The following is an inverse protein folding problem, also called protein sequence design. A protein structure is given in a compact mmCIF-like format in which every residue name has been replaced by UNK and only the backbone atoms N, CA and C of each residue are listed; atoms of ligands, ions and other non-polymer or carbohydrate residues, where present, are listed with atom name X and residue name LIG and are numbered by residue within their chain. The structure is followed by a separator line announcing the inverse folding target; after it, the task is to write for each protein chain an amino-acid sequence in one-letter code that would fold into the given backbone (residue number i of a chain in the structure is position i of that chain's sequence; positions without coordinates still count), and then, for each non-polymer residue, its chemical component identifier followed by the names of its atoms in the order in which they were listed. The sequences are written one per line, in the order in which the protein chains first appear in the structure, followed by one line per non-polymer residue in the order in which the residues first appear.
data_IF_228216197844
#
_entry.id   IF_228216197844
#
_cell.length_a   1.000
_cell.length_b   1.000
_cell.length_c   1.000
_cell.angle_alpha   90.00
_cell.angle_beta   90.00
_cell.angle_gamma   90.00
#
_symmetry.space_group_name_H-M   'P 1'
#
loop_
_entity.id
_entity.type
_entity.pdbx_description
1 polymer ?
#
# COMPACT_ATOMS: atom_id res chain seq x y z
N UNK A 1 -23.27 2.94 17.49
CA UNK A 1 -23.93 2.07 16.11
C UNK A 1 -22.10 2.72 15.42
N UNK A 2 -21.65 3.98 14.97
CA UNK A 2 -20.81 4.47 14.70
C UNK A 2 -19.09 3.74 14.82
N UNK A 3 -19.19 3.55 16.09
CA UNK A 3 -17.58 2.81 16.42
C UNK A 3 -17.87 1.58 16.40
N UNK A 4 -18.59 0.37 16.35
CA UNK A 4 -17.95 -0.80 16.26
C UNK A 4 -18.55 -0.83 14.34
N UNK A 5 -19.05 0.03 13.36
CA UNK A 5 -18.66 -0.35 11.94
C UNK A 5 -17.31 0.22 11.54
N UNK A 6 -16.72 1.78 12.46
CA UNK A 6 -15.63 1.86 12.38
C UNK A 6 -14.66 0.86 12.81
N UNK A 7 -14.61 -0.12 14.16
CA UNK A 7 -13.87 -1.38 14.55
C UNK A 7 -13.60 -2.39 13.43
N UNK A 8 -15.08 -2.52 12.66
CA UNK A 8 -15.21 -3.50 11.92
C UNK A 8 -14.65 -3.32 10.18
N UNK A 9 -14.78 -2.12 9.96
CA UNK A 9 -14.34 -1.81 8.79
C UNK A 9 -12.72 -1.75 8.87
N UNK A 10 -12.00 -0.92 10.14
CA UNK A 10 -10.46 -1.11 10.36
C UNK A 10 -10.18 -2.58 10.22
N UNK A 11 -10.85 -3.49 10.89
CA UNK A 11 -10.55 -4.85 11.02
C UNK A 11 -10.61 -5.46 9.37
N UNK A 12 -11.37 -5.40 8.52
CA UNK A 12 -11.70 -5.82 7.00
C UNK A 12 -10.32 -5.12 7.05
N UNK A 13 -9.78 -4.07 6.83
CA UNK A 13 -8.44 -2.92 6.13
C UNK A 13 -7.14 -3.45 6.52
N UNK A 14 -7.27 -4.06 7.85
CA UNK A 14 -6.23 -4.56 8.18
C UNK A 14 -5.95 -5.78 7.75
N UNK A 15 -6.70 -6.28 7.78
CA UNK A 15 -6.76 -8.09 7.33
C UNK A 15 -5.86 -7.68 6.20
N UNK A 16 -6.69 -7.24 5.02
CA UNK A 16 -6.63 -7.28 3.26
C UNK A 16 -5.06 -6.38 3.67
N UNK A 17 -5.08 -5.21 4.14
CA UNK A 17 -3.53 -4.45 4.39
C UNK A 17 -2.56 -5.46 4.45
N UNK A 18 -2.49 -6.49 5.53
CA UNK A 18 -1.83 -6.96 5.85
C UNK A 18 -1.54 -8.36 4.81
N UNK A 19 -2.59 -8.48 4.41
CA UNK A 19 -2.24 -10.05 3.67
C UNK A 19 -1.53 -9.67 2.18
N UNK A 20 -1.78 -8.45 2.17
CA UNK A 20 -1.79 -7.76 0.59
C UNK A 20 -0.30 -6.67 0.34
N UNK A 21 -0.03 -6.64 1.60
CA UNK A 21 1.26 -5.34 1.39
C UNK A 21 0.79 -4.24 1.20
N UNK A 22 -0.13 -3.88 1.72
CA UNK A 22 -0.62 -2.39 1.24
C UNK A 22 -0.80 -1.39 2.34
N UNK A 23 -0.97 -1.73 3.55
CA UNK A 23 -1.20 -1.27 4.38
C UNK A 23 -2.59 -1.04 5.23
N UNK A 24 -3.53 -0.72 3.77
CA UNK A 24 -4.76 -1.53 4.20
C UNK A 24 -5.50 0.32 3.87
N UNK A 25 -4.74 1.35 4.05
CA UNK A 25 -4.79 2.69 3.55
C UNK A 25 -6.16 2.95 2.39
N UNK A 26 -5.50 1.95 1.40
CA UNK A 26 -6.37 2.26 0.02
C UNK A 26 -7.78 1.76 0.33
N UNK A 27 -8.47 0.72 1.21
CA UNK A 27 -9.64 0.40 1.94
C UNK A 27 -9.99 1.27 2.92
N UNK A 28 -9.39 2.20 3.84
CA UNK A 28 -10.02 2.61 4.71
C UNK A 28 -10.09 4.34 4.16
N UNK A 29 -9.40 5.00 3.32
CA UNK A 29 -9.92 6.26 2.66
C UNK A 29 -11.12 5.91 2.32
N UNK A 30 -11.19 5.35 0.88
CA UNK A 30 -12.75 5.37 0.12
C UNK A 30 -13.58 5.07 1.35
N UNK A 31 -13.20 3.66 2.56
CA UNK A 31 -14.66 3.67 3.56
C UNK A 31 -14.59 4.42 4.38
N UNK A 32 -14.34 5.86 4.36
CA UNK A 32 -14.18 6.78 5.79
C UNK A 32 -15.00 7.83 4.62
N UNK A 33 -14.56 8.12 3.55
CA UNK A 33 -15.24 9.02 2.63
C UNK A 33 -16.52 8.70 2.14
N UNK A 34 -16.57 7.69 1.86
CA UNK A 34 -17.55 7.48 0.83
C UNK A 34 -18.93 6.84 1.64
N UNK A 35 -18.59 6.39 3.08
CA UNK A 35 -19.24 5.19 3.59
C UNK A 35 -19.47 5.67 5.22
N UNK A 36 -19.08 6.77 5.92
CA UNK A 36 -18.89 7.44 6.61
C UNK A 36 -19.14 9.05 6.72
N UNK A 37 -19.09 9.21 5.58
CA UNK A 37 -18.97 10.89 4.72
C UNK A 37 -18.24 11.86 5.66
N UNK A 38 -17.05 11.25 5.96
CA UNK A 38 -15.45 11.82 6.87
C UNK A 38 -15.05 12.47 5.77
N UNK A 39 -14.94 13.88 5.93
CA UNK A 39 -13.90 14.78 4.72
C UNK A 39 -12.33 14.38 4.62
N UNK A 40 -11.82 14.13 3.49
CA UNK A 40 -10.55 13.51 3.30
C UNK A 40 -9.55 14.21 4.04
N UNK A 41 -9.73 15.63 4.57
CA UNK A 41 -8.27 16.33 5.56
C UNK A 41 -8.32 15.42 6.95
N UNK A 42 -9.41 14.70 6.79
CA UNK A 42 -9.84 13.79 8.64
C UNK A 42 -9.33 12.85 8.03
N UNK A 43 -9.78 11.80 7.03
CA UNK A 43 -9.71 10.50 6.64
C UNK A 43 -8.41 10.15 6.15
N UNK A 44 -7.79 11.30 5.53
CA UNK A 44 -5.92 10.64 5.16
C UNK A 44 -5.74 10.47 6.44
N UNK A 45 -5.08 11.54 7.24
CA UNK A 45 -4.38 11.16 8.38
C UNK A 45 -4.54 10.22 9.57
N UNK A 46 -6.36 9.80 9.16
CA UNK A 46 -6.69 8.71 10.27
C UNK A 46 -6.07 6.98 9.52
N UNK A 47 -6.26 7.20 8.09
CA UNK A 47 -5.98 5.95 7.44
C UNK A 47 -4.14 5.74 7.76
N UNK A 48 -3.94 6.80 7.37
CA UNK A 48 -2.28 6.65 7.83
C UNK A 48 -1.69 6.29 9.39
N UNK A 49 -2.31 6.82 9.67
CA UNK A 49 -1.91 5.95 11.33
C UNK A 49 -2.74 4.22 11.62
N UNK A 50 -4.05 4.33 10.70
CA UNK A 50 -4.27 2.79 11.06
C UNK A 50 -3.17 1.98 10.00
N UNK A 51 -2.43 2.54 8.65
CA UNK A 51 -1.45 2.10 7.76
C UNK A 51 -0.44 1.53 8.60
N UNK A 52 0.19 2.70 9.31
CA UNK A 52 1.11 2.34 10.53
C UNK A 52 0.96 1.11 11.39
N UNK A 53 -0.61 1.78 11.87
CA UNK A 53 -0.52 0.43 13.47
C UNK A 53 -0.72 -1.04 12.68
N UNK A 54 -1.40 -1.20 11.28
CA UNK A 54 -1.80 -2.46 10.70
C UNK A 54 -0.28 -2.85 10.03
N UNK A 55 0.84 -1.94 9.92
CA UNK A 55 1.79 -2.81 9.51
C UNK A 55 3.02 -2.89 10.33
N UNK A 56 2.89 -2.65 11.97
CA UNK A 56 3.42 -2.79 13.28
C UNK A 56 3.25 -4.03 13.81
N UNK A 57 1.49 -4.38 13.80
CA UNK A 57 1.09 -5.46 14.11
C UNK A 57 1.18 -6.98 13.23
N UNK A 58 1.41 -6.62 11.89
CA UNK A 58 1.33 -7.77 10.64
C UNK A 58 2.93 -7.93 10.89
N UNK A 59 3.74 -6.72 11.16
CA UNK A 59 5.48 -7.04 11.28
C UNK A 59 5.99 -8.08 12.18
N UNK A 60 5.37 -8.03 13.01
CA UNK A 60 5.87 -8.86 14.39
C UNK A 60 5.72 -10.06 13.81
N UNK A 61 4.09 -10.58 13.35
CA UNK A 61 3.69 -12.10 12.92
C UNK A 61 5.08 -12.20 11.47
N UNK A 62 5.19 -11.96 10.60
CA UNK A 62 5.98 -11.63 9.18
C UNK A 62 7.53 -11.97 9.83
N UNK A 63 7.80 -11.01 10.65
CA UNK A 63 8.99 -11.39 11.48
C UNK A 63 9.36 -12.21 11.64
N UNK A 64 9.02 -12.60 12.69
CA UNK A 64 9.01 -13.98 13.56
C UNK A 64 8.55 -15.25 13.03
N UNK A 65 8.16 -15.26 11.57
CA UNK A 65 8.27 -16.74 10.80
C UNK A 65 8.73 -16.37 9.48
N UNK A 66 9.90 -15.57 9.30
CA UNK A 66 11.02 -15.50 8.47
C UNK A 66 10.00 -15.46 7.04
N UNK A 67 9.25 -14.81 7.00
CA UNK A 67 8.49 -14.05 6.04
C UNK A 67 8.72 -12.97 5.00
N UNK A 68 9.24 -11.96 6.33
CA UNK A 68 9.44 -11.01 5.66
C UNK A 68 11.38 -10.67 5.40
N UNK A 69 11.65 -10.70 4.00
CA UNK A 69 13.10 -10.38 4.22
C UNK A 69 13.85 -8.68 3.90
N UNK A 70 14.27 -8.82 5.38
CA UNK A 70 14.47 -7.67 5.76
C UNK A 70 15.73 -6.87 4.83
N UNK A 71 16.76 -7.63 4.80
CA UNK A 71 17.99 -7.10 3.57
C UNK A 71 16.91 -6.59 2.96
N UNK A 72 16.71 -7.51 2.00
CA UNK A 72 16.22 -6.60 1.13
C UNK A 72 14.83 -6.01 1.47
N UNK A 73 14.14 -5.68 2.48
CA UNK A 73 13.59 -4.21 2.69
C UNK A 73 14.24 -3.47 3.04
N UNK A 74 14.98 -3.10 3.76
CA UNK A 74 15.85 -2.17 4.46
C UNK A 74 16.36 -2.13 2.89
N UNK A 75 17.24 -2.02 1.86
CA UNK A 75 18.00 -1.70 0.69
C UNK A 75 16.91 -0.91 -0.10
N UNK A 76 15.81 -1.37 -0.40
CA UNK A 76 15.14 -0.91 -0.89
C UNK A 76 13.90 0.34 -0.50
N UNK A 77 13.96 -0.19 0.58
CA UNK A 77 13.12 1.15 1.22
C UNK A 77 13.91 2.14 1.76
N UNK A 78 15.67 2.23 1.61
CA UNK A 78 16.17 3.94 1.53
C UNK A 78 16.21 4.81 0.36
N UNK A 79 16.01 3.61 -0.69
CA UNK A 79 15.84 4.04 -2.12
C UNK A 79 13.98 4.41 -2.11
N UNK A 80 13.04 4.21 -1.34
CA UNK A 80 12.10 4.87 -1.38
C UNK A 80 11.74 5.72 -0.78
N UNK A 81 12.47 5.93 0.31
CA UNK A 81 12.78 7.34 1.27
C UNK A 81 13.45 8.57 0.21
N UNK A 82 14.67 8.33 0.03
CA UNK A 82 15.32 9.16 -1.48
C UNK A 82 14.07 9.88 -2.40
N UNK A 83 13.91 8.56 -2.96
CA UNK A 83 12.11 8.92 -3.74
C UNK A 83 11.51 9.66 -3.24
N UNK A 84 11.04 9.38 -1.85
CA UNK A 84 9.94 10.05 -1.25
C UNK A 84 9.98 11.73 -1.29
N UNK A 85 11.16 12.20 -0.73
CA UNK A 85 12.02 13.05 -0.51
C UNK A 85 12.27 13.83 -1.65
N UNK A 86 12.59 13.34 -2.81
CA UNK A 86 12.43 14.04 -4.05
C UNK A 86 11.61 14.45 -5.22
N UNK A 87 10.71 13.60 -5.08
CA UNK A 87 9.42 13.52 -5.25
C UNK A 87 8.56 14.56 -4.56
N UNK A 88 8.67 14.51 -3.32
CA UNK A 88 7.83 15.40 -2.72
C UNK A 88 8.76 17.05 -2.90
N UNK A 89 9.52 17.03 -3.36
CA UNK A 89 10.39 18.37 -4.27
C UNK A 89 9.68 19.00 -5.08
N UNK A 90 9.20 18.05 -5.96
CA UNK A 90 8.92 18.26 -7.78
C UNK A 90 7.54 18.10 -7.28
N UNK A 91 6.93 17.80 -6.22
CA UNK A 91 5.16 17.61 -6.25
C UNK A 91 4.51 18.88 -6.42
N UNK A 92 4.95 20.22 -6.25
CA UNK A 92 4.54 21.43 -6.16
C UNK A 92 4.55 21.87 -7.78
N UNK A 93 5.68 21.07 -8.50
CA UNK A 93 5.94 21.44 -10.02
C UNK A 93 5.01 20.87 -10.98
N UNK A 94 4.36 19.54 -10.47
CA UNK A 94 3.62 18.49 -11.29
C UNK A 94 1.82 19.00 -11.08
N UNK A 95 1.11 18.55 -12.71
CA UNK A 95 -0.03 18.58 -12.09
C UNK A 95 -0.66 17.79 -11.30
N UNK A 96 -1.69 17.87 -10.69
CA UNK A 96 -2.05 16.45 -9.71
C UNK A 96 -2.56 15.74 -10.95
N UNK A 97 -3.63 16.09 -11.46
CA UNK A 97 -3.64 14.86 -13.30
C UNK A 97 -2.99 14.55 -13.56
N UNK A 98 -1.74 14.91 -14.13
CA UNK A 98 -0.45 14.00 -14.86
C UNK A 98 -0.29 12.64 -13.44
N UNK A 99 -0.33 13.35 -12.19
CA UNK A 99 0.49 12.34 -11.27
C UNK A 99 -0.90 10.80 -11.24
N UNK A 100 -2.57 11.47 -11.54
CA UNK A 100 -3.35 10.71 -11.49
C UNK A 100 -3.20 9.33 -12.42
N UNK A 101 -3.09 9.85 -13.93
CA UNK A 101 -2.97 9.41 -14.76
C UNK A 101 -1.84 8.47 -14.92
N UNK A 102 -0.73 8.83 -14.62
CA UNK A 102 0.50 7.82 -14.72
C UNK A 102 0.57 6.96 -13.93
N UNK A 103 0.07 6.96 -12.32
CA UNK A 103 -0.06 6.06 -11.77
C UNK A 103 -1.18 5.73 -11.93
N UNK A 104 -2.17 5.82 -12.38
CA UNK A 104 -3.94 5.44 -12.63
C UNK A 104 -3.00 3.89 -13.70
N UNK A 105 -2.57 4.62 -14.97
CA UNK A 105 -1.98 3.77 -16.16
C UNK A 105 -1.09 2.60 -15.76
N UNK A 106 -0.17 2.80 -14.39
CA UNK A 106 0.70 1.70 -13.94
C UNK A 106 -0.26 0.32 -13.12
N UNK A 107 -0.78 1.27 -12.76
CA UNK A 107 -1.39 0.67 -11.75
C UNK A 107 -2.61 -0.14 -12.79
N UNK A 108 -3.10 0.09 -13.64
CA UNK A 108 -3.65 -0.85 -14.60
C UNK A 108 -3.07 -2.05 -15.08
N UNK A 109 -1.65 -1.18 -15.28
CA UNK A 109 -0.82 -2.36 -16.47
C UNK A 109 -0.56 -3.44 -15.59
N UNK A 110 0.14 -3.20 -14.42
CA UNK A 110 0.27 -4.00 -13.10
C UNK A 110 -0.86 -5.02 -12.42
N UNK A 111 -2.43 -4.30 -12.63
CA UNK A 111 -3.77 -5.36 -12.40
C UNK A 111 -3.68 -6.33 -13.16
N UNK A 112 -3.41 -5.73 -14.35
CA UNK A 112 -3.88 -6.74 -15.91
C UNK A 112 -3.07 -7.42 -15.86
N UNK A 113 -1.22 -7.31 -16.38
CA UNK A 113 -0.34 -8.17 -15.87
C UNK A 113 -0.70 -9.50 -14.62
N UNK A 114 -1.20 -9.13 -13.31
CA UNK A 114 -1.04 -10.14 -11.88
C UNK A 114 -2.07 -11.01 -12.63
N UNK A 115 -3.77 -10.95 -13.59
CA UNK A 115 -4.71 -11.31 -13.90
C UNK A 115 -4.69 -12.03 -15.00
N UNK A 116 -3.54 -11.54 -16.18
CA UNK A 116 -3.57 -11.89 -17.32
C UNK A 116 -2.01 -12.93 -17.13
N UNK A 117 -1.38 -12.64 -16.71
CA UNK A 117 -0.13 -13.83 -16.38
C UNK A 117 -0.51 -14.95 -15.41
N UNK A 118 -0.34 -15.98 -16.27
CA UNK A 118 -0.40 -17.13 -15.13
C UNK A 118 0.77 -17.28 -14.74
N UNK A 119 1.25 -17.11 -13.47
CA UNK A 119 2.24 -17.24 -13.09
C UNK A 119 2.74 -19.43 -13.27
N UNK A 120 3.23 -19.33 -13.79
CA UNK A 120 3.60 -21.13 -14.24
C UNK A 120 4.63 -21.40 -13.41
N UNK A 121 5.14 -20.57 -12.15
CA UNK A 121 6.37 -20.60 -11.36
C UNK A 121 5.61 -21.62 -10.11
N UNK A 122 5.82 -22.76 -9.53
CA UNK A 122 5.65 -22.96 -7.85
C UNK A 122 6.64 -22.15 -7.36
N UNK A 123 6.19 -20.88 -6.66
CA UNK A 123 6.52 -20.37 -5.78
C UNK A 123 7.06 -20.60 -4.48
N UNK A 124 8.71 -20.89 -4.27
CA UNK A 124 8.99 -21.21 -3.12
C UNK A 124 8.43 -20.65 -1.47
N UNK A 125 7.81 -21.77 -0.95
CA UNK A 125 6.93 -21.11 -0.02
C UNK A 125 7.76 -20.58 1.64
N UNK A 126 9.16 -20.42 1.28
CA UNK A 126 10.29 -20.00 2.34
C UNK A 126 10.83 -19.15 1.47
N UNK A 127 11.35 -17.88 2.28
CA UNK A 127 12.36 -17.16 1.97
C UNK A 127 14.06 -17.83 2.03
N UNK A 128 14.22 -18.80 2.69
CA UNK A 128 15.55 -19.21 2.57
C UNK A 128 15.70 -20.01 0.62
N UNK A 129 14.76 -19.86 -0.25
CA UNK A 129 14.45 -20.91 -1.30
C UNK A 129 14.65 -19.93 -2.38
N UNK A 130 15.02 -18.81 -2.30
CA UNK A 130 15.00 -17.78 -3.47
C UNK A 130 16.26 -16.96 -3.14
N UNK A 131 16.43 -16.50 -4.60
CA UNK A 131 17.90 -15.18 -4.32
C UNK A 131 17.08 -13.89 -5.20
N UNK A 132 17.07 -12.52 -4.40
CA UNK A 132 16.68 -11.73 -5.05
C UNK A 132 17.24 -11.72 -6.82
N UNK A 133 16.89 -11.15 -7.64
CA UNK A 133 16.93 -11.05 -9.02
C UNK A 133 17.02 -9.55 -9.36
N UNK A 134 17.45 -8.70 -10.34
CA UNK A 134 17.77 -7.50 -11.15
C UNK A 134 17.48 -6.06 -9.42
N UNK A 135 18.13 -6.40 -8.98
CA UNK A 135 19.07 -5.42 -7.64
C UNK A 135 18.74 -4.32 -8.10
N UNK A 136 19.35 -3.68 -9.40
CA UNK A 136 19.04 -2.09 -10.09
C UNK A 136 17.81 -1.73 -10.31
N UNK A 137 17.19 -2.77 -10.86
CA UNK A 137 15.37 -2.55 -10.78
C UNK A 137 15.20 -2.35 -9.95
N UNK A 138 14.92 -2.88 -8.80
CA UNK A 138 14.53 -3.37 -7.63
C UNK A 138 14.78 -1.77 -7.34
N UNK A 139 15.80 -1.38 -6.82
CA UNK A 139 16.10 0.21 -6.28
C UNK A 139 15.33 1.49 -6.95
N UNK A 140 15.40 1.14 -8.16
CA UNK A 140 15.10 2.45 -9.10
C UNK A 140 13.49 2.52 -8.97
N UNK A 141 13.12 1.14 -9.12
CA UNK A 141 11.82 1.05 -9.32
C UNK A 141 11.12 1.63 -7.61
N UNK A 142 12.32 1.12 -6.64
CA UNK A 142 12.08 1.69 -5.23
C UNK A 142 11.59 3.19 -5.17
N UNK A 143 12.86 3.75 -5.90
CA UNK A 143 12.67 5.45 -5.79
C UNK A 143 11.36 5.78 -6.56
N UNK A 144 11.13 5.60 -7.94
CA UNK A 144 10.13 6.03 -8.33
C UNK A 144 8.70 5.64 -7.84
N UNK A 145 8.60 4.58 -6.71
CA UNK A 145 7.54 4.13 -6.21
C UNK A 145 7.50 5.40 -5.12
N UNK A 146 8.79 5.47 -4.30
CA UNK A 146 8.49 6.59 -3.20
C UNK A 146 8.39 7.91 -3.83
N UNK A 147 8.98 8.31 -4.94
CA UNK A 147 8.14 9.69 -5.40
C UNK A 147 7.32 9.71 -5.91
N UNK A 148 6.42 8.66 -6.55
CA UNK A 148 5.12 8.77 -6.87
C UNK A 148 3.97 8.37 -5.51
N UNK A 149 4.55 7.94 -4.53
CA UNK A 149 3.97 7.67 -3.26
C UNK A 149 3.73 8.63 -2.02
N UNK A 150 4.83 9.42 -2.49
CA UNK A 150 4.65 11.10 -1.88
C UNK A 150 4.03 12.37 -2.59
N UNK A 151 3.53 12.05 -4.08
CA UNK A 151 2.64 12.90 -4.70
C UNK A 151 1.18 12.61 -4.32
N UNK A 152 1.36 11.08 -4.18
CA UNK A 152 0.06 10.51 -3.99
C UNK A 152 -0.67 10.38 -2.71
N UNK A 153 0.22 10.43 -1.33
CA UNK A 153 0.07 10.25 -0.63
C UNK A 153 -0.66 9.04 0.27
N UNK A 154 -0.66 8.07 -0.60
CA UNK A 154 -1.24 6.66 -0.74
C UNK A 154 -0.66 5.60 -0.32
N UNK A 155 0.90 5.76 0.23
CA UNK A 155 1.91 4.61 0.47
C UNK A 155 2.72 4.15 -1.10
N UNK A 156 3.64 3.69 -1.24
CA UNK A 156 4.37 2.85 -2.12
C UNK A 156 3.84 1.79 -2.25
N UNK A 157 3.50 1.11 -1.43
CA UNK A 157 2.98 -0.56 -0.97
C UNK A 157 2.47 -1.36 -2.76
N UNK A 158 1.54 -0.41 -3.69
CA UNK A 158 0.92 -1.16 -4.52
C UNK A 158 1.96 -1.44 -5.88
N UNK A 159 2.85 -0.54 -5.52
CA UNK A 159 4.06 -0.69 -6.59
C UNK A 159 5.08 -1.55 -6.33
N UNK A 160 5.44 -1.38 -5.06
CA UNK A 160 6.94 -2.34 -4.35
C UNK A 160 6.58 -3.76 -4.22
N UNK A 161 4.95 -4.32 -4.18
CA UNK A 161 4.59 -5.45 -4.28
C UNK A 161 4.96 -5.98 -5.51
N UNK A 162 4.41 -5.93 -6.64
CA UNK A 162 4.55 -6.42 -7.57
C UNK A 162 5.92 -6.23 -8.37
N UNK A 163 6.72 -4.98 -8.16
CA UNK A 163 7.79 -4.85 -8.38
C UNK A 163 9.30 -5.89 -7.97
N UNK A 164 8.97 -6.30 -6.62
CA UNK A 164 9.57 -7.14 -5.82
C UNK A 164 9.23 -8.61 -6.74
N UNK A 165 7.80 -8.69 -6.34
CA UNK A 165 7.33 -10.13 -6.91
C UNK A 165 7.80 -10.39 -8.81
N UNK A 166 7.45 -9.72 -9.78
CA UNK A 166 7.57 -10.03 -11.01
C UNK A 166 9.31 -9.18 -11.54
N UNK A 167 9.18 -7.98 -11.05
CA UNK A 167 10.71 -7.48 -11.47
C UNK A 167 11.72 -8.25 -10.79
N UNK A 168 12.24 -8.37 -9.54
CA UNK A 168 12.95 -8.87 -8.93
C UNK A 168 12.75 -10.77 -8.43
N UNK A 169 11.67 -11.28 -8.95
CA UNK A 169 11.16 -12.70 -8.83
C UNK A 169 11.22 -12.93 -7.58
N UNK A 170 11.16 -12.28 -6.33
CA UNK A 170 11.19 -12.53 -4.99
C UNK A 170 9.27 -13.30 -4.88
N UNK A 171 9.14 -14.18 -4.27
CA UNK A 171 8.07 -15.13 -3.95
C UNK A 171 6.64 -13.82 -3.41
N UNK A 172 5.47 -14.15 -3.56
CA UNK A 172 4.47 -13.21 -3.45
C UNK A 172 4.46 -12.54 -2.22
N UNK A 173 4.13 -13.95 -1.19
CA UNK A 173 4.40 -13.90 0.25
C UNK A 173 5.18 -13.25 0.57
N UNK A 174 6.47 -13.63 0.34
CA UNK A 174 7.45 -12.33 0.92
C UNK A 174 7.76 -11.18 0.20
N UNK A 175 7.65 -10.95 -0.76
CA UNK A 175 7.09 -9.75 -1.58
C UNK A 175 6.37 -8.80 -1.07
N UNK A 176 5.33 -9.70 -0.15
CA UNK A 176 3.85 -9.06 0.14
C UNK A 176 4.48 -8.24 1.59
N UNK A 177 4.95 -9.26 2.31
CA UNK A 177 5.52 -9.00 3.86
C UNK A 177 6.82 -8.38 3.80
N UNK A 178 7.54 -8.18 2.89
CA UNK A 178 8.56 -6.93 3.38
C UNK A 178 7.92 -5.49 3.34
N UNK A 179 6.89 -5.86 1.92
CA UNK A 179 6.53 -4.92 1.54
C UNK A 179 5.43 -3.73 2.75
N UNK A 180 4.70 -4.71 3.48
CA UNK A 180 4.24 -4.47 4.74
C UNK A 180 5.41 -3.82 5.99
N UNK A 181 6.43 -4.34 5.96
CA UNK A 181 7.25 -3.52 7.10
C UNK A 181 7.61 -2.50 6.48
N UNK A 182 8.20 -2.34 5.12
CA UNK A 182 8.62 -1.36 4.71
C UNK A 182 7.77 0.19 4.63
N UNK A 183 6.34 -0.31 4.75
CA UNK A 183 5.53 1.07 5.00
C UNK A 183 5.04 1.16 6.07
N UNK A 184 5.18 0.41 6.93
CA UNK A 184 5.30 0.98 8.33
C UNK A 184 6.43 2.20 8.83
N UNK A 185 7.83 1.40 8.26
CA UNK A 185 8.92 2.65 8.62
C UNK A 185 8.65 3.94 7.74
N UNK A 186 8.10 3.79 6.07
CA UNK A 186 8.18 5.31 5.43
C UNK A 186 6.73 6.36 6.38
N UNK A 187 5.49 5.21 6.64
CA UNK A 187 4.62 5.84 7.47
C UNK A 187 4.79 6.40 8.80
N UNK A 188 5.65 6.02 9.45
CA UNK A 188 5.67 6.55 10.65
C UNK A 188 6.13 7.99 10.41
N UNK A 189 7.10 8.54 9.94
CA UNK A 189 7.40 9.74 9.29
C UNK A 189 6.33 10.43 8.93
N UNK A 190 5.14 10.04 8.35
CA UNK A 190 4.05 10.62 7.52
C UNK A 190 2.66 11.05 8.95
N UNK A 191 2.91 10.36 9.96
CA UNK A 191 2.01 9.61 10.83
C UNK A 191 2.98 11.22 12.17
N UNK A 192 3.89 10.98 12.48
CA UNK A 192 4.83 11.77 13.13
C UNK A 192 4.71 13.42 12.50
N UNK A 193 4.76 14.08 11.42
CA UNK A 193 4.51 15.30 11.05
C UNK A 193 2.77 15.29 10.89
N UNK A 194 1.87 14.40 10.52
CA UNK A 194 0.11 15.42 10.96
C UNK A 194 0.12 14.90 12.38
N UNK A 195 0.82 14.27 12.99
CA UNK A 195 0.57 14.48 15.10
C UNK A 195 0.99 15.84 15.37
N UNK A 196 2.60 16.80 14.66
CA UNK A 196 2.82 17.70 15.06
C UNK A 196 1.67 18.73 14.87
N UNK A 197 1.30 18.59 13.55
CA UNK A 197 0.05 19.45 13.18
C UNK A 197 -0.91 19.51 14.04
N UNK A 198 -1.69 18.88 14.75
CA UNK A 198 -2.70 19.02 15.69
C UNK A 198 -4.04 18.78 15.02
N UNK A 199 -3.97 17.73 13.69
CA UNK A 199 -5.18 17.54 12.67
C UNK A 199 -5.96 16.07 13.39
N UNK A 200 -5.67 15.58 14.02
CA UNK A 200 -5.63 14.05 14.38
C UNK A 200 -7.13 14.40 15.51
N UNK A 201 -8.02 13.75 14.86
CA UNK A 201 -9.49 13.70 15.58
C UNK A 201 -9.10 11.45 16.43
N UNK A 202 -8.62 11.90 17.45
CA UNK A 202 -8.50 10.55 18.30
C UNK A 202 -9.86 9.92 18.20
N UNK A 203 -10.84 10.54 18.31
CA UNK A 203 -12.12 10.05 18.55
C UNK A 203 -12.38 8.92 17.36
N UNK A 204 -12.21 9.83 16.11
CA UNK A 204 -11.95 8.71 14.88
C UNK A 204 -11.08 7.76 14.97
N UNK A 205 -9.73 7.68 14.78
CA UNK A 205 -8.77 6.90 14.80
C UNK A 205 -8.52 5.98 15.74
N UNK A 206 -9.12 5.93 17.36
CA UNK A 206 -8.90 5.10 18.11
C UNK A 206 -9.50 3.74 17.88
N UNK A 207 -11.23 3.99 17.63
CA UNK A 207 -12.02 2.53 16.86
C UNK A 207 -10.91 1.83 15.87
N UNK A 208 -10.79 2.86 14.84
CA UNK A 208 -10.29 2.53 13.30
C UNK A 208 -8.66 2.01 13.71
N UNK A 209 -8.06 1.98 14.74
CA UNK A 209 -6.59 1.53 15.02
C UNK A 209 -6.67 0.40 15.55
N UNK A 210 -8.20 0.04 16.77
CA UNK A 210 -8.33 -1.17 17.22
C UNK A 210 -8.76 -2.34 16.55
N UNK A 211 -9.73 -1.76 15.44
CA UNK A 211 -10.14 -2.84 14.32
C UNK A 211 -9.14 -2.90 13.51
N UNK A 212 -8.08 -2.70 13.12
CA UNK A 212 -6.91 -2.31 12.50
C UNK A 212 -5.80 -3.43 12.59
N UNK A 213 -5.81 -3.24 14.14
CA UNK A 213 -4.48 -4.05 14.68
C UNK A 213 -5.37 -5.46 15.20
N UNK A 214 -6.21 -5.48 15.86
CA UNK A 214 -6.72 -6.92 15.72
C UNK A 214 -6.98 -7.94 14.04
N UNK A 215 -7.35 -6.76 12.86
CA UNK A 215 -7.51 -7.41 11.59
C UNK A 215 -6.21 -7.48 11.07
N UNK A 216 -4.86 -6.33 11.25
CA UNK A 216 -3.78 -7.25 10.71
C UNK A 216 -2.95 -7.95 11.59
N UNK A 217 -3.33 -8.62 12.88
CA UNK A 217 -3.14 -9.75 13.60
C UNK A 217 -3.27 -11.16 12.86
N UNK A 218 -5.20 -11.14 12.27
CA UNK A 218 -5.54 -12.45 11.82
C UNK A 218 -5.21 -12.15 10.59
N UNK A 219 -4.70 -11.20 9.88
CA UNK A 219 -4.43 -10.96 8.08
C UNK A 219 -2.99 -11.73 8.09
N UNK A 220 -1.91 -11.51 9.31
CA UNK A 220 -0.47 -11.90 8.89
C UNK A 220 -0.50 -13.37 9.26
N UNK A 221 -1.38 -14.07 10.12
CA UNK A 221 -2.06 -15.46 10.37
C UNK A 221 -2.29 -16.11 9.40
N UNK A 222 -3.02 -15.44 8.57
CA UNK A 222 -3.90 -15.88 7.74
C UNK A 222 -3.26 -16.08 6.14
N UNK A 223 -2.53 -14.87 5.94
CA UNK A 223 -1.36 -14.61 4.79
C UNK A 223 -1.08 -16.14 4.20
N UNK A 224 0.26 -16.96 5.22
CA UNK A 224 0.88 -18.14 4.58
C UNK A 224 -0.05 -19.27 4.78
N UNK A 225 -1.12 -19.15 4.66
CA UNK A 225 -2.22 -20.37 4.81
C UNK A 225 -3.09 -20.08 3.61
N UNK A 226 -3.00 -18.97 2.86
CA UNK A 226 -4.24 -18.23 1.76
C UNK A 226 -3.22 -19.28 0.60
N UNK A 227 -3.73 -19.74 -0.58
CA UNK A 227 -2.89 -19.90 -2.04
C UNK A 227 -2.30 -18.36 -2.24
N UNK A 228 -1.40 -18.46 -3.15
CA UNK A 228 -0.53 -17.30 -3.41
C UNK A 228 -1.67 -16.81 -4.75
N UNK A 229 -2.17 -17.61 -5.57
CA UNK A 229 -3.41 -17.59 -6.88
C UNK A 229 -4.50 -16.32 -6.20
N UNK A 230 -5.07 -16.50 -4.72
CA UNK A 230 -6.14 -15.77 -4.33
C UNK A 230 -5.33 -14.70 -3.33
N UNK A 231 -4.46 -14.35 -3.41
CA UNK A 231 -3.80 -13.22 -3.06
C UNK A 231 -3.40 -12.08 -4.57
N UNK A 232 -2.98 -13.07 -5.14
CA UNK A 232 -2.75 -12.19 -6.45
C UNK A 232 -3.96 -11.51 -6.95
N UNK A 233 -4.91 -12.01 -6.93
CA UNK A 233 -6.97 -11.90 -7.09
C UNK A 233 -6.71 -10.76 -6.70
N UNK A 234 -6.93 -11.47 -5.23
CA UNK A 234 -7.37 -10.08 -4.72
C UNK A 234 -6.20 -8.76 -4.39
N UNK A 235 -5.25 -8.73 -4.49
CA UNK A 235 -4.29 -7.49 -4.77
C UNK A 235 -4.70 -6.77 -6.19
N UNK A 236 -4.64 -7.93 -7.26
CA UNK A 236 -5.63 -7.49 -8.22
C UNK A 236 -6.65 -6.79 -8.43
N UNK A 237 -7.92 -7.30 -8.10
CA UNK A 237 -9.12 -6.46 -7.73
C UNK A 237 -8.65 -5.34 -7.28
N UNK A 238 -8.06 -4.66 -6.25
CA UNK A 238 -7.96 -3.60 -5.20
C UNK A 238 -7.53 -2.74 -6.34
N UNK A 239 -5.64 -3.11 -6.63
CA UNK A 239 -5.38 -2.33 -7.70
C UNK A 239 -6.37 -1.71 -9.21
N UNK A 240 -7.12 -2.54 -9.81
CA UNK A 240 -8.33 -2.38 -10.42
C UNK A 240 -9.20 -0.99 -10.20
N UNK A 241 -9.55 -0.97 -8.56
CA UNK A 241 -10.64 -0.53 -8.33
C UNK A 241 -9.57 1.09 -7.85
N UNK A 242 -8.15 0.77 -7.58
CA UNK A 242 -7.48 1.89 -7.45
C UNK A 242 -7.59 2.74 -8.75
N UNK A 243 -7.00 2.16 -9.48
CA UNK A 243 -6.54 2.47 -11.30
C UNK A 243 -7.89 2.76 -11.79
N UNK A 244 -9.56 2.50 -11.53
CA UNK A 244 -10.64 2.99 -11.72
C UNK A 244 -10.63 4.48 -10.94
N UNK A 245 -10.87 4.18 -9.41
CA UNK A 245 -10.78 5.91 -9.16
C UNK A 245 -9.50 6.69 -9.89
N UNK A 246 -8.36 6.74 -9.99
CA UNK A 246 -7.43 7.48 -10.05
C UNK A 246 -7.46 7.64 -11.89
N UNK A 247 -7.65 7.27 -12.79
CA UNK A 247 -8.60 7.43 -14.08
C UNK A 247 -9.61 8.20 -14.41
N UNK A 248 -10.39 7.54 -13.56
CA UNK A 248 -11.52 9.07 -13.38
C UNK A 248 -11.86 10.14 -12.79
N UNK A 249 -11.12 10.19 -11.84
CA UNK A 249 -10.68 11.34 -10.78
C UNK A 249 -9.68 12.33 -11.83
N UNK A 250 -8.60 11.78 -11.83
CA UNK A 250 -7.32 12.39 -13.12
C UNK A 250 -8.31 12.90 -14.51
N UNK A 251 -8.92 12.25 -15.06
CA UNK A 251 -9.64 12.39 -16.67
C UNK A 251 -10.84 13.79 -16.34
N UNK A 252 -11.37 13.85 -15.09
CA UNK A 252 -11.98 15.70 -14.96
C UNK A 252 -11.12 16.56 -15.27
N UNK A 253 -10.05 16.18 -14.40
CA UNK A 253 -8.68 17.38 -15.08
C UNK A 253 -8.10 17.68 -15.94
N UNK A 254 -8.54 16.16 -17.19
CA UNK A 254 -7.72 15.65 -18.54
C UNK A 254 -8.89 15.96 -19.58
N UNK A 255 -10.08 16.28 -19.21
CA UNK A 255 -10.96 16.46 -20.30
C UNK A 255 -11.50 17.80 -20.17
N UNK A 256 -11.56 18.69 -19.31
CA UNK A 256 -12.27 19.69 -19.53
C UNK A 256 -12.10 21.08 -20.58
N UNK A 257 -11.81 20.46 -21.33
CA UNK A 257 -10.64 21.33 -23.12
C UNK A 257 -11.24 20.81 -23.76
N UNK A 258 -12.28 19.44 -24.18
CA UNK A 258 -12.35 19.08 -25.29
C UNK A 258 -13.92 19.30 -25.72
N UNK A 259 -14.43 19.68 -24.60
CA UNK A 259 -16.10 20.09 -24.41
C UNK A 259 -16.77 21.78 -24.26
N UNK A 260 -15.41 22.94 -24.56
CA UNK A 260 -15.95 23.85 -24.56
C UNK A 260 -15.11 24.75 -25.04
#
# INVERSE_FOLDING_TARGET
MTVLLLIAVGALAGTLGAMLGIGGGIVLVPALVLGFDIPLEQAIPASLMCVVASSCSAAAGYVHKHLSDIRLGLSLELATVLGAIAGGMVAAMVAPAMVAVVFGLFTLYVALQMLLLRSPRQEPAAMDDYAPANYPLGISGSFVAGGLSSLLGVGGGPLKVPLMAYGMHVPFKVASATSNLMIGVTGAASVAAYALRGHLKLALVSPLVVGVLGGAYVGSRLMPRVPTAVLKRLFAVVLLVVAGQMLWKGGEGLWPSILK
#
